data_IF_698198561653
#
_entry.id   IF_698198561653
#
_cell.length_a   1.000
_cell.length_b   1.000
_cell.length_c   1.000
_cell.angle_alpha   90.00
_cell.angle_beta   90.00
_cell.angle_gamma   90.00
#
_symmetry.space_group_name_H-M   'P 1'
#
loop_
_entity.id
_entity.type
_entity.pdbx_description
1 polymer ?
#
# COMPACT_ATOMS: atom_id res chain seq x y z
N UNK A 1 28.65 -22.48 0.87
CA UNK A 1 29.72 -21.87 1.28
C UNK A 1 29.56 -20.62 2.44
N UNK A 2 29.38 -19.78 1.99
CA UNK A 2 28.80 -18.48 2.78
C UNK A 2 28.06 -18.41 3.75
N UNK A 3 26.79 -19.85 3.76
CA UNK A 3 25.86 -20.18 5.21
C UNK A 3 26.51 -21.04 5.96
N UNK A 4 27.19 -21.43 5.56
CA UNK A 4 28.31 -22.69 6.83
C UNK A 4 29.33 -22.15 7.06
N UNK A 5 29.50 -21.01 6.73
CA UNK A 5 30.80 -20.76 6.98
C UNK A 5 30.58 -19.14 7.93
N UNK A 6 29.38 -18.07 7.90
CA UNK A 6 28.48 -17.55 8.76
C UNK A 6 28.08 -18.13 10.21
N UNK A 7 27.16 -19.71 9.79
CA UNK A 7 26.70 -20.20 11.20
C UNK A 7 28.08 -20.67 11.93
N UNK A 8 29.43 -21.08 11.76
CA UNK A 8 30.61 -21.94 12.56
C UNK A 8 31.54 -20.10 12.98
N UNK A 9 31.04 -19.44 12.68
CA UNK A 9 31.56 -18.34 12.75
C UNK A 9 30.64 -17.60 14.20
N UNK A 10 29.68 -17.49 13.76
CA UNK A 10 28.34 -17.05 14.96
C UNK A 10 28.62 -18.14 16.40
N UNK A 11 28.91 -19.62 15.90
CA UNK A 11 29.29 -20.66 16.84
C UNK A 11 30.49 -20.09 17.56
N UNK A 12 31.21 -19.83 16.82
CA UNK A 12 32.49 -19.48 17.51
C UNK A 12 32.31 -18.15 18.70
N UNK A 13 31.93 -17.08 18.15
CA UNK A 13 31.72 -15.98 18.85
C UNK A 13 30.31 -16.91 20.05
N UNK A 14 29.99 -17.01 20.22
CA UNK A 14 28.84 -17.87 21.14
C UNK A 14 29.48 -18.41 21.87
N UNK A 15 30.52 -19.66 21.57
CA UNK A 15 31.32 -20.36 22.58
C UNK A 15 32.30 -19.10 23.05
N UNK A 16 33.17 -18.50 22.40
CA UNK A 16 34.00 -17.57 23.15
C UNK A 16 33.22 -16.74 24.09
N UNK A 17 32.14 -16.41 23.74
CA UNK A 17 31.41 -15.65 25.23
C UNK A 17 31.62 -16.45 26.60
N UNK A 18 30.78 -17.53 26.33
CA UNK A 18 30.39 -18.79 27.10
C UNK A 18 31.82 -19.11 27.66
N UNK A 19 33.13 -19.08 26.84
CA UNK A 19 33.90 -19.44 28.13
C UNK A 19 34.49 -18.45 28.71
N UNK A 20 34.58 -16.63 28.09
CA UNK A 20 34.85 -16.26 28.40
C UNK A 20 33.85 -15.38 29.92
N UNK A 21 32.54 -15.50 30.09
CA UNK A 21 31.62 -16.00 31.09
C UNK A 21 32.43 -16.95 31.71
N UNK A 22 32.66 -17.94 31.63
CA UNK A 22 33.07 -19.02 32.77
C UNK A 22 34.35 -18.65 33.22
N UNK A 23 34.93 -18.05 32.59
CA UNK A 23 36.50 -17.72 33.19
C UNK A 23 36.59 -16.34 33.89
N UNK A 24 35.53 -15.72 34.16
CA UNK A 24 34.88 -14.27 34.88
C UNK A 24 34.94 -14.76 36.10
N UNK A 25 33.64 -15.86 35.89
CA UNK A 25 33.29 -16.48 37.16
C UNK A 25 34.43 -17.48 38.15
N UNK A 26 35.13 -18.35 37.47
CA UNK A 26 35.87 -18.66 38.09
C UNK A 26 36.96 -17.86 39.10
N UNK A 27 37.26 -16.82 37.99
CA UNK A 27 38.11 -15.54 38.95
C UNK A 27 38.03 -14.85 39.52
N UNK A 28 36.78 -14.91 40.54
CA UNK A 28 35.41 -14.14 40.94
C UNK A 28 35.35 -15.05 41.84
N UNK A 29 35.56 -16.55 41.70
CA UNK A 29 35.22 -17.84 43.04
C UNK A 29 36.66 -17.82 43.62
N UNK A 30 37.98 -17.68 42.79
CA UNK A 30 39.27 -18.01 43.37
C UNK A 30 39.77 -16.17 44.30
N UNK A 31 39.01 -15.35 43.86
CA UNK A 31 39.52 -14.27 44.62
C UNK A 31 38.39 -14.06 45.82
N UNK A 32 37.25 -14.60 45.98
CA UNK A 32 36.34 -15.15 47.40
C UNK A 32 37.36 -16.03 47.98
N UNK A 33 37.77 -17.08 47.38
CA UNK A 33 38.21 -18.18 48.19
C UNK A 33 39.61 -17.69 49.10
N UNK A 34 40.03 -16.83 48.25
CA UNK A 34 41.58 -16.26 48.86
C UNK A 34 41.16 -15.25 50.17
N UNK A 35 40.35 -14.58 49.94
CA UNK A 35 39.86 -13.77 50.69
C UNK A 35 38.97 -14.51 52.08
N UNK A 36 38.36 -15.56 51.73
CA UNK A 36 38.09 -16.47 53.20
C UNK A 36 38.86 -17.20 53.86
N UNK A 37 40.21 -17.38 52.75
CA UNK A 37 41.19 -18.09 53.83
C UNK A 37 42.12 -17.03 54.49
N UNK A 38 42.26 -15.61 54.06
CA UNK A 38 42.68 -14.65 54.81
C UNK A 38 41.71 -14.58 56.26
N UNK A 39 40.48 -13.77 56.04
CA UNK A 39 39.48 -14.05 56.98
C UNK A 39 39.59 -14.93 58.09
N UNK A 40 40.10 -16.23 57.18
CA UNK A 40 39.89 -17.61 58.41
C UNK A 40 41.43 -16.91 59.27
N UNK A 41 42.30 -17.21 58.26
CA UNK A 41 43.64 -16.66 59.50
C UNK A 41 43.49 -15.59 60.59
N UNK A 42 42.76 -14.96 60.16
CA UNK A 42 42.36 -13.10 60.83
C UNK A 42 41.59 -14.34 62.22
N UNK A 43 40.65 -14.96 61.67
CA UNK A 43 39.71 -15.35 63.07
C UNK A 43 40.57 -16.44 63.96
N UNK A 44 41.34 -17.04 63.35
CA UNK A 44 42.62 -18.04 64.16
C UNK A 44 43.36 -17.30 64.85
N UNK A 45 43.97 -16.30 64.78
CA UNK A 45 45.28 -15.37 65.54
C UNK A 45 44.13 -14.64 66.64
N UNK A 46 42.70 -14.42 66.13
CA UNK A 46 41.83 -14.02 67.29
C UNK A 46 41.73 -14.73 68.67
N UNK A 47 41.78 -15.73 68.02
CA UNK A 47 41.22 -16.78 68.82
C UNK A 47 42.48 -17.31 69.69
N UNK A 48 43.63 -17.18 69.41
CA UNK A 48 44.88 -17.65 69.98
C UNK A 48 45.17 -16.13 71.05
N UNK A 49 44.59 -15.44 70.40
CA UNK A 49 44.94 -13.89 71.75
C UNK A 49 44.14 -14.06 72.84
N UNK A 50 42.33 -14.27 72.66
CA UNK A 50 41.54 -14.34 73.62
C UNK A 50 42.04 -15.83 74.36
N UNK A 51 42.62 -16.83 73.98
CA UNK A 51 42.98 -17.95 74.59
C UNK A 51 44.13 -17.31 75.44
N UNK A 52 45.13 -16.86 75.24
CA UNK A 52 45.89 -16.43 76.21
C UNK A 52 45.74 -15.28 77.16
N UNK A 53 44.47 -14.36 76.34
CA UNK A 53 43.76 -13.17 77.73
C UNK A 53 43.00 -14.37 78.77
N UNK A 54 42.56 -15.31 78.61
CA UNK A 54 41.73 -15.67 79.08
C UNK A 54 42.84 -16.54 80.56
N UNK A 55 44.11 -17.32 79.94
CA UNK A 55 44.66 -18.06 80.55
C UNK A 55 45.63 -16.58 81.84
N UNK A 56 45.23 -15.52 80.86
CA UNK A 56 46.36 -14.61 82.14
C UNK A 56 45.09 -13.77 83.31
N UNK A 57 43.94 -13.95 82.82
CA UNK A 57 42.87 -13.21 84.05
C UNK A 57 42.18 -15.21 84.71
N UNK A 58 43.07 -16.00 84.38
CA UNK A 58 43.18 -17.33 85.67
C UNK A 58 44.25 -17.31 85.90
N UNK A 59 45.00 -17.08 85.93
CA UNK A 59 46.79 -16.72 86.65
C UNK A 59 46.37 -15.43 87.50
N UNK A 60 45.87 -14.32 87.23
CA UNK A 60 45.50 -13.04 87.83
C UNK A 60 44.51 -13.04 88.92
N UNK A 61 43.58 -14.20 88.75
CA UNK A 61 42.41 -14.41 89.74
C UNK A 61 42.89 -15.40 90.76
N UNK A 62 43.85 -16.16 90.34
CA UNK A 62 44.61 -17.12 91.25
C UNK A 62 45.25 -16.42 92.41
N UNK A 63 46.03 -15.49 91.88
CA UNK A 63 46.59 -14.40 92.66
C UNK A 63 45.99 -13.31 93.35
N UNK A 64 44.87 -13.07 93.00
CA UNK A 64 44.43 -12.44 93.81
C UNK A 64 43.52 -13.36 94.86
N UNK A 65 43.11 -14.16 94.13
CA UNK A 65 43.30 -15.77 95.95
C UNK A 65 43.79 -15.67 97.15
N UNK A 66 45.07 -16.18 96.31
CA UNK A 66 46.02 -16.02 97.30
C UNK A 66 46.59 -15.24 98.22
N UNK A 67 46.62 -13.67 97.41
CA UNK A 67 46.34 -12.34 98.50
C UNK A 67 45.75 -11.96 99.43
N UNK A 68 44.25 -11.95 99.13
CA UNK A 68 43.55 -12.06 99.75
C UNK A 68 43.12 -13.10 101.03
N UNK A 69 44.24 -14.00 100.67
CA UNK A 69 44.24 -14.88 102.15
C UNK A 69 44.93 -14.42 102.94
N UNK A 70 45.89 -13.13 102.56
CA UNK A 70 46.98 -13.18 103.69
C UNK A 70 46.67 -11.19 104.23
N UNK A 71 45.54 -10.88 103.74
CA UNK A 71 45.23 -8.94 104.39
C UNK A 71 44.23 -9.44 104.92
N UNK A 72 44.06 -10.28 106.48
CA UNK A 72 42.77 -9.99 107.25
C UNK A 72 43.68 -9.70 108.83
N UNK A 73 44.02 -8.67 108.95
CA UNK A 73 44.36 -7.94 110.23
C UNK A 73 44.78 -6.43 110.31
N UNK A 74 43.90 -5.42 110.31
CA UNK A 74 43.89 -4.26 111.34
C UNK A 74 43.21 -3.83 111.40
N UNK A 75 41.80 -3.07 112.50
CA UNK A 75 41.04 -2.26 112.49
C UNK A 75 40.90 -1.44 114.28
N UNK A 76 41.32 -0.36 114.40
CA UNK A 76 40.69 0.23 115.41
C UNK A 76 40.66 2.10 115.44
N UNK A 77 41.17 2.03 114.38
CA UNK A 77 41.38 3.79 114.76
C UNK A 77 40.37 4.53 114.11
N UNK A 78 39.12 3.41 112.49
CA UNK A 78 39.05 3.58 110.91
C UNK A 78 37.57 3.83 111.17
N UNK A 79 36.74 3.87 112.33
CA UNK A 79 35.64 3.81 112.29
C UNK A 79 34.17 4.79 111.84
N UNK A 80 34.47 6.15 112.02
CA UNK A 80 33.92 7.41 111.32
C UNK A 80 34.92 7.61 109.86
N UNK A 81 35.79 7.40 109.83
CA UNK A 81 36.37 7.80 108.03
C UNK A 81 35.43 6.70 107.54
N UNK A 82 35.73 5.39 108.20
CA UNK A 82 35.02 4.33 106.79
C UNK A 82 33.18 3.68 106.86
N UNK A 83 32.93 4.85 108.06
CA UNK A 83 31.16 5.23 107.83
C UNK A 83 31.43 6.27 106.61
N UNK A 84 32.23 7.20 106.68
CA UNK A 84 31.99 8.25 105.31
C UNK A 84 32.25 7.57 104.42
N UNK A 85 33.25 7.01 103.90
CA UNK A 85 33.86 6.31 102.98
C UNK A 85 32.41 5.25 102.60
N UNK A 86 31.75 4.63 103.42
CA UNK A 86 30.66 4.07 103.33
C UNK A 86 29.57 4.95 102.48
N UNK A 87 28.88 5.91 102.75
CA UNK A 87 28.42 6.65 102.61
C UNK A 87 28.48 7.30 101.15
N UNK A 88 29.77 7.58 100.97
CA UNK A 88 30.30 8.37 99.86
C UNK A 88 29.82 7.36 98.59
N UNK A 89 30.55 5.78 98.86
CA UNK A 89 30.87 5.03 98.26
C UNK A 89 28.98 4.67 97.84
N UNK A 90 28.07 4.45 98.72
CA UNK A 90 26.55 4.58 98.09
C UNK A 90 25.97 5.87 97.38
N UNK A 91 26.18 6.80 97.01
CA UNK A 91 26.51 8.32 96.93
C UNK A 91 26.92 7.51 95.33
N UNK A 92 28.02 7.59 95.34
CA UNK A 92 28.83 7.11 94.13
C UNK A 92 28.08 6.13 93.36
N UNK A 93 27.65 5.00 93.75
CA UNK A 93 27.05 3.65 93.11
C UNK A 93 25.83 3.99 93.01
N UNK A 94 25.45 5.54 93.59
CA UNK A 94 23.62 5.77 92.55
C UNK A 94 23.97 6.62 91.87
N UNK A 95 24.54 7.00 91.72
CA UNK A 95 25.13 8.07 90.53
C UNK A 95 26.07 7.52 89.36
N UNK A 96 26.89 6.07 89.36
CA UNK A 96 26.70 5.47 88.34
C UNK A 96 25.37 4.79 87.88
N UNK A 97 24.75 4.26 88.89
CA UNK A 97 22.99 3.85 88.39
C UNK A 97 22.44 4.89 87.79
N UNK A 98 22.49 6.11 88.09
CA UNK A 98 21.42 7.05 87.43
C UNK A 98 22.23 7.16 86.38
N UNK A 99 23.57 7.32 85.81
CA UNK A 99 24.18 7.32 84.67
C UNK A 99 24.25 6.11 83.93
N UNK A 100 24.33 4.92 84.11
CA UNK A 100 23.98 3.64 83.72
C UNK A 100 22.53 3.75 82.77
N UNK A 101 21.32 3.99 83.73
CA UNK A 101 20.39 4.16 83.02
C UNK A 101 19.82 5.46 82.04
N UNK A 102 20.71 6.43 81.81
CA UNK A 102 20.75 7.77 81.41
C UNK A 102 21.38 6.96 79.93
N UNK A 103 22.23 6.18 79.70
CA UNK A 103 22.89 5.89 79.22
C UNK A 103 21.56 4.52 78.12
N UNK A 104 20.98 3.97 79.08
CA UNK A 104 20.04 2.75 78.51
C UNK A 104 19.27 3.47 77.22
N UNK A 105 18.22 5.26 77.81
CA UNK A 105 17.73 5.72 77.18
C UNK A 105 17.93 6.43 76.50
N UNK A 106 19.64 6.75 76.23
CA UNK A 106 20.20 7.63 75.02
C UNK A 106 20.55 6.27 74.01
N UNK A 107 20.61 5.04 74.23
CA UNK A 107 21.14 4.19 73.29
C UNK A 107 19.63 3.63 72.44
N UNK A 108 18.38 3.87 73.53
CA UNK A 108 17.48 3.51 72.92
C UNK A 108 16.23 4.53 71.75
N UNK A 109 16.95 5.84 72.45
CA UNK A 109 17.00 7.14 71.41
C UNK A 109 17.72 6.95 70.02
N UNK A 110 18.89 6.59 70.33
CA UNK A 110 19.70 6.65 68.94
C UNK A 110 19.24 5.50 67.89
N UNK A 111 18.43 4.27 68.42
CA UNK A 111 18.36 3.03 67.79
C UNK A 111 16.79 3.51 66.94
N UNK A 112 15.86 4.28 67.40
CA UNK A 112 14.34 5.00 67.46
C UNK A 112 15.24 5.88 65.82
N UNK A 113 15.97 6.71 66.39
CA UNK A 113 16.36 7.93 65.39
C UNK A 113 17.47 6.82 63.91
N UNK A 114 18.03 5.95 64.43
CA UNK A 114 18.34 5.34 62.97
C UNK A 114 17.77 4.50 62.06
N UNK A 115 16.14 4.07 62.92
CA UNK A 115 15.33 3.36 62.20
C UNK A 115 14.36 5.03 61.29
N UNK A 116 14.33 5.61 62.20
CA UNK A 116 13.56 6.64 61.39
C UNK A 116 14.18 7.39 59.87
N UNK A 117 15.66 7.60 60.34
CA UNK A 117 16.40 7.88 59.32
C UNK A 117 16.52 7.22 58.12
N UNK A 118 16.53 5.61 58.41
CA UNK A 118 16.31 4.42 57.31
C UNK A 118 15.31 4.58 56.50
N UNK A 119 13.99 4.78 57.04
CA UNK A 119 12.58 4.88 56.93
C UNK A 119 12.48 5.97 56.01
N UNK A 120 13.15 7.27 56.34
CA UNK A 120 13.25 8.25 55.34
C UNK A 120 14.45 8.29 54.37
N UNK A 121 15.44 7.62 53.84
CA UNK A 121 16.33 7.18 52.76
C UNK A 121 15.20 6.16 52.28
N UNK A 122 14.60 5.29 52.71
CA UNK A 122 13.63 4.47 51.79
C UNK A 122 12.72 5.57 50.84
N UNK A 123 12.23 5.94 51.49
CA UNK A 123 11.29 7.32 51.02
C UNK A 123 11.77 7.79 50.12
N UNK A 124 12.68 8.84 50.30
CA UNK A 124 13.67 9.60 49.09
C UNK A 124 13.71 8.51 48.39
N UNK A 125 14.42 7.17 48.20
CA UNK A 125 14.81 6.15 47.15
C UNK A 125 13.57 5.96 46.17
N UNK A 126 12.29 6.03 46.99
CA UNK A 126 10.97 5.77 46.58
C UNK A 126 10.69 6.95 45.60
N UNK A 127 10.48 7.97 45.90
CA UNK A 127 10.53 8.93 45.24
C UNK A 127 10.81 9.47 44.24
N UNK A 128 12.91 9.01 44.64
CA UNK A 128 13.45 9.27 43.12
C UNK A 128 13.17 8.60 42.69
N UNK A 129 13.17 7.22 42.32
CA UNK A 129 12.56 5.97 41.24
C UNK A 129 10.72 6.90 40.72
N UNK A 130 9.94 6.87 41.12
CA UNK A 130 8.87 7.32 40.92
C UNK A 130 8.73 8.66 39.95
N UNK A 131 10.07 10.00 40.89
CA UNK A 131 10.77 10.92 39.52
C UNK A 131 10.87 10.59 38.32
N UNK A 132 12.32 9.28 38.12
CA UNK A 132 12.60 8.92 37.20
C UNK A 132 12.13 8.53 35.95
N UNK A 133 10.53 7.51 36.55
CA UNK A 133 9.57 6.97 35.85
C UNK A 133 8.76 8.09 35.47
N UNK A 134 8.61 9.30 35.56
CA UNK A 134 7.86 9.93 35.31
C UNK A 134 8.72 11.35 34.45
N UNK A 135 9.49 11.48 34.66
CA UNK A 135 10.73 12.01 33.32
C UNK A 135 10.74 11.38 32.15
N UNK A 136 11.02 9.40 32.02
CA UNK A 136 10.87 9.04 31.22
C UNK A 136 9.78 8.90 30.31
N UNK A 137 8.30 8.90 30.86
CA UNK A 137 6.97 9.10 30.36
C UNK A 137 7.16 10.57 29.87
N UNK A 138 7.90 11.18 30.43
CA UNK A 138 7.51 13.39 29.52
C UNK A 138 8.47 12.69 28.32
N UNK A 139 9.55 11.98 28.42
CA UNK A 139 10.54 11.21 26.84
C UNK A 139 9.64 10.71 26.24
N UNK A 140 9.07 9.94 26.72
CA UNK A 140 7.88 9.02 25.26
C UNK A 140 7.23 10.22 24.93
N UNK A 141 6.54 10.83 25.62
CA UNK A 141 5.12 12.00 25.28
C UNK A 141 6.22 12.86 23.87
N UNK A 142 7.31 13.10 24.08
CA UNK A 142 8.15 14.20 23.25
C UNK A 142 8.42 13.50 22.07
N UNK A 143 8.70 11.98 22.21
CA UNK A 143 8.87 11.34 20.71
C UNK A 143 7.62 11.22 20.39
N UNK A 144 6.46 10.65 20.71
CA UNK A 144 4.71 10.45 20.25
C UNK A 144 4.63 11.54 19.60
N UNK A 145 4.75 12.83 20.20
CA UNK A 145 4.44 14.22 19.63
C UNK A 145 5.54 14.52 18.62
N UNK A 146 6.70 14.02 18.24
CA UNK A 146 6.80 14.55 17.26
C UNK A 146 6.81 13.60 15.86
N UNK A 147 6.44 12.14 16.30
CA UNK A 147 5.77 11.29 15.40
C UNK A 147 4.21 11.96 14.96
N UNK A 148 3.73 11.91 15.86
CA UNK A 148 2.28 12.59 15.29
C UNK A 148 2.30 13.70 14.81
N UNK A 149 3.13 14.84 14.81
CA UNK A 149 3.97 15.77 13.88
C UNK A 149 4.38 15.68 12.67
N UNK A 150 5.34 14.93 12.68
CA UNK A 150 5.43 14.02 10.99
C UNK A 150 4.79 13.42 10.72
N UNK A 151 4.00 12.48 11.08
CA UNK A 151 2.45 11.62 10.73
C UNK A 151 1.32 12.91 9.87
N UNK A 152 1.13 14.01 10.66
CA UNK A 152 0.10 15.15 10.57
C UNK A 152 1.05 15.63 9.27
N UNK A 153 2.20 15.96 8.85
CA UNK A 153 2.78 17.09 7.85
C UNK A 153 2.81 15.80 6.49
N UNK A 154 2.89 14.37 6.70
CA UNK A 154 2.81 14.25 5.80
C UNK A 154 1.37 13.68 4.89
N UNK A 155 0.49 13.48 5.70
CA UNK A 155 -0.87 13.78 5.67
C UNK A 155 -1.29 14.69 4.83
N UNK A 156 -0.99 16.12 5.50
CA UNK A 156 -0.95 17.30 4.89
C UNK A 156 -0.62 17.74 3.38
N UNK A 157 0.39 17.09 3.07
CA UNK A 157 1.44 16.98 2.01
C UNK A 157 0.32 16.11 0.88
N UNK A 158 0.25 14.88 1.70
CA UNK A 158 -0.81 14.11 0.61
C UNK A 158 -2.21 14.44 0.22
N UNK A 159 -2.96 15.67 1.16
CA UNK A 159 -4.00 16.39 1.19
C UNK A 159 -3.95 17.31 -0.22
N UNK A 160 -2.75 18.24 0.46
CA UNK A 160 -2.39 18.94 -0.77
C UNK A 160 -2.17 18.46 -2.31
N UNK A 161 -1.19 17.07 -2.75
CA UNK A 161 -1.37 16.69 -3.53
C UNK A 161 -2.84 15.90 -4.76
N UNK A 162 -3.50 15.88 -3.41
CA UNK A 162 -5.39 15.60 -3.93
C UNK A 162 -5.47 16.18 -4.69
N UNK A 163 -5.58 17.77 -3.07
CA UNK A 163 -6.24 18.85 -3.75
C UNK A 163 -6.03 19.90 -5.01
N UNK A 164 -4.72 19.59 -5.72
CA UNK A 164 -4.26 19.75 -6.96
C UNK A 164 -4.84 18.71 -8.18
N UNK A 165 -4.80 17.55 -7.82
CA UNK A 165 -5.35 16.78 -8.91
C UNK A 165 -6.66 16.98 -8.75
N UNK A 166 -7.61 17.16 -8.09
CA UNK A 166 -8.94 17.90 -7.62
C UNK A 166 -9.30 19.01 -9.17
N UNK A 167 -8.41 20.37 -8.86
CA UNK A 167 -8.47 21.31 -9.04
C UNK A 167 -8.45 21.06 -10.80
N UNK A 168 -7.05 20.07 -11.24
CA UNK A 168 -7.02 19.68 -12.68
C UNK A 168 -7.83 19.03 -13.57
N UNK A 169 -8.59 18.23 -12.30
CA UNK A 169 -10.03 17.66 -13.00
C UNK A 169 -11.25 18.40 -13.00
N UNK A 170 -11.20 19.13 -12.03
CA UNK A 170 -12.49 20.37 -12.35
C UNK A 170 -12.12 21.21 -13.78
N UNK A 171 -10.67 21.79 -13.93
CA UNK A 171 -10.11 23.12 -15.10
C UNK A 171 -10.63 21.71 -16.09
N UNK A 172 -10.58 20.09 -16.37
CA UNK A 172 -10.88 19.12 -17.45
C UNK A 172 -12.10 19.34 -17.40
N UNK A 173 -12.86 19.29 -16.62
CA UNK A 173 -14.62 19.06 -16.50
C UNK A 173 -15.08 20.60 -16.98
N UNK A 174 -14.56 21.62 -17.06
CA UNK A 174 -14.80 22.74 -17.44
C UNK A 174 -14.67 23.07 -18.69
N UNK A 175 -13.63 22.67 -19.38
CA UNK A 175 -13.02 22.28 -20.54
C UNK A 175 -13.89 21.82 -21.27
N UNK A 176 -14.17 20.56 -21.16
CA UNK A 176 -14.88 19.76 -21.43
C UNK A 176 -16.45 20.24 -21.44
N UNK A 177 -17.11 20.90 -20.42
CA UNK A 177 -17.96 21.80 -20.58
C UNK A 177 -18.58 22.52 -21.50
N UNK A 178 -17.39 23.82 -21.30
CA UNK A 178 -17.44 24.38 -22.71
C UNK A 178 -17.51 23.67 -24.35
N UNK A 179 -16.89 22.95 -24.47
CA UNK A 179 -16.83 21.76 -25.85
C UNK A 179 -18.01 21.76 -25.94
N UNK A 180 -18.29 21.16 -25.09
CA UNK A 180 -20.16 20.41 -25.09
C UNK A 180 -21.00 21.87 -25.69
N UNK A 181 -20.99 22.90 -24.91
CA UNK A 181 -21.88 24.03 -25.18
C UNK A 181 -21.15 24.44 -26.75
N UNK A 182 -20.08 24.41 -27.17
CA UNK A 182 -20.18 24.44 -28.56
C UNK A 182 -20.42 23.83 -29.42
N UNK A 183 -20.44 22.61 -29.35
CA UNK A 183 -20.73 21.28 -30.19
C UNK A 183 -22.31 21.55 -30.16
N UNK A 184 -22.98 21.98 -29.36
CA UNK A 184 -24.67 22.28 -29.19
C UNK A 184 -24.86 23.16 -29.92
N UNK A 185 -24.27 24.44 -29.90
CA UNK A 185 -24.25 25.31 -30.73
C UNK A 185 -24.13 25.20 -32.37
N UNK A 186 -23.11 24.55 -32.26
CA UNK A 186 -23.26 23.96 -33.98
C UNK A 186 -24.20 23.23 -34.45
N UNK A 187 -24.36 22.13 -33.38
CA UNK A 187 -25.62 21.68 -34.01
C UNK A 187 -26.72 21.96 -34.22
N UNK A 188 -27.32 22.84 -32.90
CA UNK A 188 -28.53 23.71 -33.64
C UNK A 188 -28.39 24.74 -34.61
N UNK A 189 -27.37 24.82 -35.25
CA UNK A 189 -27.11 26.15 -36.15
C UNK A 189 -27.58 25.34 -37.50
N UNK A 190 -26.86 24.04 -37.67
CA UNK A 190 -26.77 23.30 -38.90
C UNK A 190 -28.46 22.48 -38.87
N UNK A 191 -28.91 22.61 -38.05
CA UNK A 191 -30.12 21.73 -37.65
C UNK A 191 -31.43 23.19 -38.44
N UNK A 192 -30.79 24.29 -38.17
CA UNK A 192 -31.68 25.56 -38.31
C UNK A 192 -31.12 25.41 -40.17
N UNK A 193 -30.30 25.68 -40.47
CA UNK A 193 -29.41 25.36 -41.70
C UNK A 193 -30.30 24.70 -42.73
N UNK A 194 -30.38 23.59 -42.53
CA UNK A 194 -30.95 22.16 -42.83
C UNK A 194 -32.21 22.48 -42.74
N UNK A 195 -33.47 23.05 -42.05
CA UNK A 195 -34.42 23.37 -42.09
C UNK A 195 -35.10 24.06 -43.62
N UNK A 196 -34.50 25.36 -43.41
CA UNK A 196 -33.93 26.85 -44.13
C UNK A 196 -33.97 25.78 -45.34
N UNK A 197 -32.74 25.09 -45.96
CA UNK A 197 -32.53 24.37 -47.36
C UNK A 197 -33.70 23.31 -47.70
N UNK A 198 -34.38 22.38 -46.70
CA UNK A 198 -36.03 21.69 -46.58
C UNK A 198 -36.44 22.61 -47.21
N UNK A 199 -36.91 23.53 -46.45
CA UNK A 199 -38.01 24.70 -47.20
C UNK A 199 -37.57 25.58 -48.29
N UNK A 200 -36.51 26.13 -48.83
CA UNK A 200 -36.29 26.18 -49.85
C UNK A 200 -36.19 25.08 -50.90
N UNK A 201 -36.29 23.61 -50.54
CA UNK A 201 -36.02 22.80 -51.60
C UNK A 201 -37.91 22.60 -51.82
N UNK A 202 -38.33 22.65 -50.92
CA UNK A 202 -39.93 22.27 -50.76
C UNK A 202 -40.71 23.52 -51.80
N UNK A 203 -40.05 24.66 -51.69
CA UNK A 203 -40.71 25.78 -52.65
C UNK A 203 -39.92 25.80 -54.20
N UNK A 204 -39.20 24.83 -54.55
CA UNK A 204 -38.49 24.65 -55.33
C UNK A 204 -39.13 24.10 -56.08
N UNK A 205 -39.36 22.63 -55.79
CA UNK A 205 -40.38 21.65 -56.27
C UNK A 205 -42.03 22.32 -56.62
N UNK A 206 -42.61 22.88 -55.85
CA UNK A 206 -43.32 23.46 -56.12
C UNK A 206 -43.48 24.44 -57.28
N UNK A 207 -42.66 25.62 -57.24
CA UNK A 207 -42.31 26.05 -58.42
C UNK A 207 -42.41 25.60 -59.57
N UNK A 208 -41.49 24.70 -60.07
CA UNK A 208 -40.89 23.21 -60.73
C UNK A 208 -42.47 22.67 -61.32
N UNK A 209 -42.84 22.23 -60.44
CA UNK A 209 -44.48 21.68 -60.42
C UNK A 209 -45.34 22.49 -60.95
N UNK A 210 -45.28 23.76 -60.88
CA UNK A 210 -46.46 23.99 -61.28
C UNK A 210 -45.97 24.73 -62.52
N UNK A 211 -44.57 25.12 -63.18
CA UNK A 211 -44.00 25.53 -64.40
C UNK A 211 -44.52 23.73 -65.21
N UNK A 212 -44.42 22.96 -64.60
CA UNK A 212 -44.70 21.69 -65.25
C UNK A 212 -45.79 21.93 -65.83
N UNK A 213 -46.66 21.76 -64.96
CA UNK A 213 -48.28 21.77 -64.93
C UNK A 213 -48.55 22.74 -66.11
N UNK A 214 -48.77 23.81 -65.98
CA UNK A 214 -48.68 25.13 -67.03
C UNK A 214 -48.15 24.78 -68.53
N UNK A 215 -47.18 23.86 -68.11
CA UNK A 215 -46.25 23.78 -69.81
C UNK A 215 -46.76 22.62 -70.43
N UNK A 216 -47.64 21.37 -69.40
CA UNK A 216 -48.45 20.28 -69.99
C UNK A 216 -49.73 21.00 -70.20
N UNK A 217 -50.60 21.55 -70.04
CA UNK A 217 -51.31 22.50 -70.21
C UNK A 217 -51.00 23.17 -71.61
N UNK A 218 -50.25 24.10 -71.50
CA UNK A 218 -49.83 24.47 -73.13
C UNK A 218 -49.48 23.81 -74.18
N UNK A 219 -48.80 22.46 -73.75
CA UNK A 219 -48.61 20.96 -75.09
C UNK A 219 -49.96 20.28 -75.62
N UNK A 220 -50.61 20.23 -74.51
CA UNK A 220 -52.55 20.02 -74.32
C UNK A 220 -52.95 20.73 -75.53
N UNK A 221 -53.01 22.11 -74.88
CA UNK A 221 -53.77 23.31 -76.03
C UNK A 221 -53.51 22.90 -77.28
N UNK A 222 -52.11 22.95 -78.01
CA UNK A 222 -51.23 23.43 -78.97
C UNK A 222 -51.78 21.75 -79.60
N UNK A 223 -51.72 20.67 -79.28
CA UNK A 223 -51.76 19.51 -79.44
C UNK A 223 -53.11 19.26 -79.87
N UNK A 224 -54.28 19.80 -78.99
CA UNK A 224 -55.64 19.97 -79.51
C UNK A 224 -56.13 20.76 -80.51
N UNK A 225 -55.04 22.19 -80.97
CA UNK A 225 -55.11 22.88 -81.67
C UNK A 225 -54.90 22.19 -82.91
N UNK A 226 -53.20 21.64 -83.06
CA UNK A 226 -53.05 20.65 -84.24
C UNK A 226 -53.90 19.58 -84.52
N UNK A 227 -54.40 18.87 -83.92
CA UNK A 227 -55.32 17.73 -83.84
C UNK A 227 -56.62 18.46 -84.82
N UNK A 228 -56.94 19.53 -84.53
CA UNK A 228 -58.10 20.15 -85.39
C UNK A 228 -58.24 20.64 -86.45
N UNK A 229 -56.78 21.56 -86.48
CA UNK A 229 -56.24 21.62 -87.84
C UNK A 229 -55.96 20.35 -89.01
N UNK A 230 -55.28 19.76 -88.47
CA UNK A 230 -55.29 18.50 -89.66
C UNK A 230 -56.47 17.45 -89.73
N UNK A 231 -57.77 18.14 -88.24
CA UNK A 231 -59.18 17.76 -89.38
C UNK A 231 -59.07 18.44 -90.52
N UNK A 232 -58.99 19.51 -90.21
CA UNK A 232 -59.54 20.50 -91.38
C UNK A 232 -59.25 20.29 -92.19
N UNK A 233 -57.75 20.11 -92.59
CA UNK A 233 -56.77 19.58 -93.80
C UNK A 233 -57.33 18.85 -94.36
N UNK A 234 -57.32 17.65 -93.37
CA UNK A 234 -58.22 16.20 -93.77
C UNK A 234 -59.29 16.22 -94.22
N UNK A 235 -60.49 17.45 -94.32
CA UNK A 235 -61.84 17.48 -94.43
C UNK A 235 -61.55 18.59 -96.15
N UNK A 236 -60.36 19.31 -96.17
CA UNK A 236 -60.20 19.97 -97.53
C UNK A 236 -59.63 18.90 -98.30
N UNK A 237 -58.47 18.40 -97.96
CA UNK A 237 -58.50 16.77 -98.62
C UNK A 237 -59.18 16.27 -98.97
N UNK A 238 -60.24 15.77 -98.40
CA UNK A 238 -61.17 14.68 -98.61
C UNK A 238 -61.92 15.65 -99.83
N UNK A 239 -62.36 16.44 -99.61
CA UNK A 239 -63.41 17.93 -100.85
C UNK A 239 -62.39 18.03 -102.15
N UNK A 240 -61.21 18.02 -101.78
CA UNK A 240 -60.44 17.88 -103.11
C UNK A 240 -60.19 16.49 -103.90
N UNK A 241 -59.69 15.61 -103.31
CA UNK A 241 -59.89 14.27 -104.12
C UNK A 241 -61.62 13.80 -104.56
N UNK A 242 -62.71 14.24 -104.06
CA UNK A 242 -64.10 14.51 -104.47
C UNK A 242 -63.92 15.10 -105.80
N UNK A 243 -63.44 16.66 -105.51
CA UNK A 243 -63.52 17.26 -106.90
C UNK A 243 -62.39 16.48 -108.01
N UNK A 244 -61.42 16.28 -107.54
CA UNK A 244 -60.52 15.07 -108.20
C UNK A 244 -60.33 13.72 -109.18
N UNK A 245 -61.63 13.45 -108.23
CA UNK A 245 -62.31 12.19 -109.05
C UNK A 245 -63.22 12.70 -109.66
N UNK A 246 -63.65 13.46 -109.95
CA UNK A 246 -64.43 14.07 -110.84
C UNK A 246 -64.08 14.37 -112.41
N UNK A 247 -62.63 14.40 -112.25
CA UNK A 247 -61.85 15.02 -113.41
C UNK A 247 -60.70 14.51 -113.80
N UNK A 248 -60.25 13.13 -113.69
CA UNK A 248 -59.05 12.28 -114.14
C UNK A 248 -60.02 10.78 -114.61
N UNK A 249 -60.90 10.89 -115.72
CA UNK A 249 -60.88 9.87 -116.79
C UNK A 249 -60.02 10.43 -117.93
N UNK A 250 -58.54 10.59 -118.05
CA UNK A 250 -57.75 10.37 -119.18
C UNK A 250 -56.51 10.34 -119.16
N UNK A 251 -55.89 9.63 -119.35
CA UNK A 251 -54.12 9.78 -120.31
C UNK A 251 -53.11 9.44 -119.08
N UNK A 252 -52.53 8.25 -119.05
CA UNK A 252 -50.97 7.59 -118.74
C UNK A 252 -49.92 8.53 -119.44
N UNK A 253 -48.50 8.61 -118.01
CA UNK A 253 -47.85 8.59 -118.79
C UNK A 253 -46.80 8.66 -117.79
N UNK A 254 -45.40 7.55 -117.86
CA UNK A 254 -44.44 7.52 -116.93
C UNK A 254 -43.49 9.08 -117.02
N UNK A 255 -42.92 9.16 -115.67
CA UNK A 255 -41.71 8.73 -115.57
C UNK A 255 -40.96 9.61 -113.96
N UNK A 256 -39.84 8.50 -113.78
CA UNK A 256 -38.92 8.81 -112.38
C UNK A 256 -38.53 10.38 -112.36
N UNK A 257 -37.56 10.50 -110.99
CA UNK A 257 -36.43 11.16 -111.03
C UNK A 257 -36.63 11.01 -109.33
N UNK A 258 -35.13 10.98 -108.70
CA UNK A 258 -34.76 11.15 -107.36
C UNK A 258 -34.43 12.45 -107.17
N UNK A 259 -34.53 12.86 -105.48
CA UNK A 259 -32.95 12.87 -104.36
C UNK A 259 -34.21 13.12 -103.44
N UNK A 260 -33.03 12.71 -102.29
CA UNK A 260 -32.82 12.57 -100.83
C UNK A 260 -33.06 13.99 -100.15
N UNK A 261 -34.04 14.05 -98.84
CA UNK A 261 -32.65 14.43 -97.59
C UNK A 261 -33.14 14.53 -96.48
N UNK A 262 -32.42 13.76 -95.58
CA UNK A 262 -32.51 13.92 -94.09
C UNK A 262 -32.92 12.88 -93.05
N UNK A 263 -32.98 11.60 -93.08
CA UNK A 263 -32.47 10.40 -91.75
C UNK A 263 -31.23 10.74 -91.37
N UNK A 264 -30.98 11.29 -90.27
CA UNK A 264 -29.76 11.25 -89.13
C UNK A 264 -29.83 10.30 -88.12
N UNK A 265 -29.28 9.19 -88.64
CA UNK A 265 -29.15 8.10 -87.41
C UNK A 265 -28.19 8.60 -86.75
N UNK A 266 -28.97 8.98 -85.59
CA UNK A 266 -27.97 9.19 -84.51
C UNK A 266 -27.43 7.81 -83.80
N UNK A 267 -26.66 7.55 -83.53
CA UNK A 267 -25.66 6.30 -83.23
C UNK A 267 -25.69 5.51 -81.42
N UNK A 268 -26.38 4.17 -81.73
CA UNK A 268 -26.62 4.00 -80.16
C UNK A 268 -24.91 3.42 -79.78
N UNK A 269 -24.14 4.28 -79.58
CA UNK A 269 -23.17 4.42 -78.89
C UNK A 269 -23.34 3.22 -77.01
N UNK A 270 -23.24 2.23 -77.23
CA UNK A 270 -23.23 1.23 -75.88
C UNK A 270 -21.82 1.57 -75.52
N UNK A 271 -21.79 1.47 -74.07
CA UNK A 271 -20.95 0.93 -73.01
C UNK A 271 -19.42 1.64 -72.93
N UNK A 272 -19.23 2.51 -72.22
CA UNK A 272 -18.47 2.47 -71.28
C UNK A 272 -19.17 3.18 -70.01
N UNK A 273 -19.20 2.55 -68.72
CA UNK A 273 -19.05 2.87 -67.56
C UNK A 273 -18.60 2.20 -66.58
N UNK A 274 -17.21 2.45 -65.96
CA UNK A 274 -16.60 1.49 -65.07
C UNK A 274 -17.58 1.28 -64.12
N UNK A 275 -17.61 0.06 -63.89
CA UNK A 275 -17.86 -0.21 -62.21
C UNK A 275 -16.71 -0.83 -62.04
N UNK A 276 -15.82 -1.11 -60.48
CA UNK A 276 -16.52 -0.32 -59.06
C UNK A 276 -14.85 -0.21 -58.54
N UNK A 277 -14.76 0.26 -57.30
CA UNK A 277 -14.02 -1.23 -56.35
C UNK A 277 -14.70 -1.01 -55.18
N UNK A 278 -15.21 -2.39 -54.93
CA UNK A 278 -15.08 -3.31 -53.31
C UNK A 278 -14.01 -4.01 -53.55
N UNK A 279 -12.94 -3.92 -53.49
CA UNK A 279 -11.66 -4.95 -52.52
C UNK A 279 -12.69 -6.04 -51.78
N UNK A 280 -12.84 -7.54 -52.26
CA UNK A 280 -11.77 -8.36 -51.71
C UNK A 280 -11.40 -8.52 -50.58
N UNK A 281 -11.57 -10.06 -50.33
CA UNK A 281 -11.24 -11.12 -50.56
C UNK A 281 -11.98 -12.42 -50.37
N UNK A 282 -12.05 -13.51 -51.06
CA UNK A 282 -12.74 -14.86 -50.78
C UNK A 282 -11.58 -15.86 -50.83
N UNK A 283 -12.09 -16.64 -49.67
CA UNK A 283 -11.23 -18.00 -49.18
C UNK A 283 -11.48 -18.85 -50.44
N UNK A 284 -10.48 -19.48 -50.21
CA UNK A 284 -9.75 -21.33 -50.64
C UNK A 284 -8.53 -21.45 -50.61
N UNK A 285 -8.66 -22.98 -50.87
CA UNK A 285 -7.43 -23.35 -49.87
C UNK A 285 -6.13 -24.81 -50.31
N UNK A 286 -5.94 -25.37 -49.31
CA UNK A 286 -5.13 -26.50 -49.85
C UNK A 286 -3.76 -26.68 -50.91
N UNK A 287 -2.79 -27.12 -50.02
CA UNK A 287 -2.08 -28.75 -50.34
C UNK A 287 -1.30 -28.56 -48.77
N UNK A 288 -0.67 -30.05 -49.30
CA UNK A 288 -0.12 -31.46 -47.87
C UNK A 288 1.03 -31.10 -47.87
N UNK A 289 1.54 -31.61 -46.15
CA UNK A 289 2.65 -31.59 -45.94
C UNK A 289 3.44 -31.97 -44.55
N UNK A 290 2.68 -32.97 -44.29
CA UNK A 290 3.03 -34.08 -43.38
C UNK A 290 4.90 -34.17 -43.02
N UNK A 291 5.48 -33.48 -42.34
CA UNK A 291 7.07 -34.08 -41.45
C UNK A 291 6.97 -33.30 -40.19
N UNK A 292 7.42 -34.34 -39.20
CA UNK A 292 7.67 -34.22 -37.87
C UNK A 292 8.98 -33.58 -37.71
N UNK A 293 8.87 -32.63 -35.96
CA UNK A 293 10.41 -32.88 -35.57
C UNK A 293 10.43 -31.38 -34.78
N UNK A 294 10.51 -30.91 -33.61
CA UNK A 294 11.05 -30.14 -32.85
C UNK A 294 10.33 -28.74 -32.98
N UNK A 295 9.96 -28.30 -31.08
CA UNK A 295 9.86 -26.94 -30.33
C UNK A 295 9.38 -25.84 -31.03
N UNK A 296 7.78 -25.66 -30.30
CA UNK A 296 8.15 -24.97 -29.31
C UNK A 296 7.67 -23.42 -30.25
N UNK A 297 6.82 -23.41 -30.83
CA UNK A 297 5.74 -22.11 -30.75
C UNK A 297 4.63 -21.72 -30.54
N UNK A 298 4.31 -21.48 -29.15
CA UNK A 298 2.95 -20.91 -29.35
C UNK A 298 2.71 -19.51 -29.56
N UNK A 299 1.68 -19.00 -30.64
CA UNK A 299 1.22 -17.83 -31.66
C UNK A 299 0.34 -17.12 -30.70
N UNK A 300 0.07 -15.99 -31.08
CA UNK A 300 -0.91 -14.82 -29.63
C UNK A 300 -2.00 -15.13 -30.37
N UNK A 301 -3.18 -15.76 -29.11
CA UNK A 301 -4.06 -15.87 -29.11
C UNK A 301 -4.40 -16.08 -27.18
N UNK A 302 -5.15 -15.56 -27.25
CA UNK A 302 -6.24 -14.98 -25.65
C UNK A 302 -5.37 -14.47 -24.63
N UNK A 303 -5.52 -12.79 -24.99
CA UNK A 303 -5.46 -12.31 -23.57
C UNK A 303 -5.70 -12.45 -22.75
N UNK A 304 -5.26 -13.37 -21.67
CA UNK A 304 -5.80 -13.90 -20.64
C UNK A 304 -5.88 -12.75 -19.26
N UNK A 305 -7.19 -12.66 -18.80
CA UNK A 305 -7.69 -11.99 -18.14
C UNK A 305 -7.44 -12.39 -16.70
N UNK A 306 -7.00 -11.02 -15.59
CA UNK A 306 -6.57 -11.81 -14.18
C UNK A 306 -7.46 -12.47 -13.68
N UNK A 307 -7.21 -14.11 -13.34
CA UNK A 307 -8.33 -14.67 -12.36
C UNK A 307 -9.14 -14.19 -11.05
N UNK A 308 -8.36 -13.11 -10.74
CA UNK A 308 -8.73 -12.23 -9.00
C UNK A 308 -9.09 -11.11 -9.66
N UNK A 309 -8.77 -10.26 -10.08
CA UNK A 309 -9.14 -8.97 -10.45
C UNK A 309 -9.68 -9.02 -11.93
N UNK A 310 -9.95 -9.35 -12.43
CA UNK A 310 -10.98 -9.63 -13.71
C UNK A 310 -11.10 -8.59 -14.73
N UNK A 311 -10.24 -7.34 -14.19
CA UNK A 311 -9.93 -5.85 -15.06
C UNK A 311 -9.60 -5.88 -16.56
N UNK A 312 -10.18 -5.33 -17.28
CA UNK A 312 -10.07 -5.47 -18.79
C UNK A 312 -8.63 -4.62 -18.54
N UNK A 313 -8.55 -3.44 -17.78
CA UNK A 313 -6.87 -2.62 -18.14
C UNK A 313 -5.62 -3.45 -17.66
N UNK A 314 -5.95 -4.87 -17.31
CA UNK A 314 -5.08 -6.03 -17.02
C UNK A 314 -4.42 -6.29 -18.81
N UNK A 315 -4.83 -6.49 -19.70
CA UNK A 315 -4.82 -7.16 -20.70
C UNK A 315 -3.78 -7.07 -21.36
N UNK A 316 -3.39 -5.26 -21.41
CA UNK A 316 -2.22 -5.13 -22.14
C UNK A 316 -0.84 -5.35 -20.89
N UNK A 317 -0.59 -5.53 -19.62
CA UNK A 317 0.41 -5.77 -18.85
C UNK A 317 0.42 -7.39 -18.51
N UNK A 318 1.98 -7.14 -18.37
CA UNK A 318 2.64 -9.27 -18.20
C UNK A 318 2.04 -9.74 -17.19
N UNK A 319 1.69 -10.95 -17.51
CA UNK A 319 1.08 -12.02 -16.65
C UNK A 319 1.80 -12.87 -16.08
N UNK A 320 1.37 -13.12 -14.81
CA UNK A 320 2.93 -14.50 -14.20
C UNK A 320 1.69 -15.36 -13.96
N UNK A 321 1.96 -16.17 -14.08
CA UNK A 321 0.99 -18.02 -13.35
C UNK A 321 1.87 -18.27 -11.91
N UNK A 322 0.95 -18.42 -10.94
CA UNK A 322 1.10 -18.30 -9.49
C UNK A 322 1.84 -20.08 -9.58
N UNK A 323 2.82 -20.26 -8.96
CA UNK A 323 3.34 -21.78 -9.22
C UNK A 323 2.46 -23.05 -8.22
N UNK A 324 1.85 -22.26 -7.34
CA UNK A 324 1.17 -23.07 -5.77
C UNK A 324 0.11 -23.53 -6.68
N UNK A 325 -1.20 -22.71 -7.43
CA UNK A 325 -2.52 -23.00 -8.17
C UNK A 325 -2.57 -22.96 -9.59
N UNK A 326 -1.40 -22.66 -10.20
CA UNK A 326 -1.15 -22.79 -11.71
C UNK A 326 -2.19 -21.71 -12.32
N UNK A 327 -2.62 -20.60 -11.49
CA UNK A 327 -3.81 -19.50 -12.24
C UNK A 327 -2.60 -18.58 -12.90
N UNK A 328 -3.56 -17.44 -14.15
CA UNK A 328 -2.60 -16.15 -14.71
C UNK A 328 -3.11 -15.23 -13.71
N UNK A 329 -2.26 -14.65 -13.30
CA UNK A 329 -2.39 -12.88 -12.22
C UNK A 329 -1.63 -11.75 -12.97
N UNK A 330 -2.12 -10.76 -12.99
CA UNK A 330 -1.79 -9.58 -13.33
C UNK A 330 -0.55 -9.63 -11.74
N UNK A 331 0.21 -8.26 -12.25
CA UNK A 331 1.68 -8.27 -10.89
C UNK A 331 0.99 -7.79 -9.83
N UNK A 332 0.02 -6.98 -10.16
CA UNK A 332 -0.71 -6.84 -8.46
C UNK A 332 -1.34 -7.73 -7.85
N UNK A 333 -1.69 -8.51 -7.97
CA UNK A 333 -2.65 -9.68 -7.91
C UNK A 333 -1.49 -11.44 -8.01
N UNK A 334 0.30 -11.06 -8.24
CA UNK A 334 0.92 -11.69 -7.42
C UNK A 334 2.25 -11.28 -7.42
N UNK A 335 2.27 -9.99 -6.76
CA UNK A 335 2.59 -9.35 -5.97
C UNK A 335 4.05 -10.10 -4.88
N UNK A 336 4.02 -11.18 -4.46
CA UNK A 336 4.53 -12.12 -3.48
C UNK A 336 5.07 -13.35 -3.87
N UNK A 337 6.52 -13.75 -3.14
CA UNK A 337 7.21 -14.48 -3.53
C UNK A 337 7.37 -15.50 -2.19
N UNK A 338 7.62 -16.65 -2.26
CA UNK A 338 7.70 -17.38 -1.31
C UNK A 338 8.29 -19.00 -1.51
N UNK A 339 9.18 -19.33 -0.75
CA UNK A 339 9.82 -20.85 -0.74
C UNK A 339 8.99 -21.67 -0.85
N UNK A 340 8.26 -22.43 -1.61
CA UNK A 340 7.24 -23.67 -1.86
C UNK A 340 7.93 -24.97 -2.05
N UNK A 341 7.52 -25.99 -1.30
CA UNK A 341 8.10 -27.17 -1.08
C UNK A 341 7.98 -28.15 -2.20
N UNK A 342 8.15 -27.66 -3.23
CA UNK A 342 8.78 -28.15 -4.96
C UNK A 342 10.14 -26.98 -5.48
N UNK A 343 10.53 -25.92 -4.93
CA UNK A 343 11.55 -25.55 -5.08
C UNK A 343 12.10 -24.77 -4.29
N UNK A 344 13.57 -24.79 -3.60
CA UNK A 344 14.06 -24.36 -2.46
C UNK A 344 14.24 -22.17 -2.84
N UNK A 345 14.02 -22.06 -3.88
CA UNK A 345 14.04 -21.00 -4.69
C UNK A 345 12.96 -19.74 -4.28
N UNK A 346 12.46 -18.33 -4.33
CA UNK A 346 11.63 -18.31 -3.73
C UNK A 346 10.48 -18.31 -4.98
N UNK A 347 9.42 -18.18 -5.12
CA UNK A 347 8.60 -18.54 -6.35
C UNK A 347 7.43 -17.73 -6.35
N UNK A 348 7.08 -16.98 -7.42
CA UNK A 348 5.55 -15.58 -7.78
C UNK A 348 4.43 -16.95 -7.00
N UNK A 349 3.62 -16.52 -6.03
CA UNK A 349 2.37 -17.16 -6.01
C UNK A 349 1.25 -15.73 -6.28
N UNK A 350 0.04 -15.82 -6.08
CA UNK A 350 -1.10 -15.34 -5.96
C UNK A 350 -1.36 -14.70 -4.67
N UNK A 351 -1.42 -13.22 -4.63
CA UNK A 351 -1.95 -12.96 -3.28
C UNK A 351 -2.98 -13.74 -2.24
N UNK A 352 -3.98 -15.02 -2.58
CA UNK A 352 -4.46 -15.64 -1.86
C UNK A 352 -3.60 -16.93 -1.79
N UNK A 353 -2.98 -17.36 -2.14
CA UNK A 353 -1.89 -18.33 -2.43
C UNK A 353 -1.23 -17.99 -1.04
N UNK A 354 -0.56 -16.98 -0.84
CA UNK A 354 0.63 -16.27 -0.21
C UNK A 354 -0.25 -16.11 1.49
N UNK A 355 -1.43 -15.87 1.34
CA UNK A 355 -1.89 -15.53 2.96
C UNK A 355 -2.59 -16.73 3.77
N UNK A 356 -2.75 -17.82 2.29
CA UNK A 356 -2.88 -19.48 3.10
C UNK A 356 -1.50 -19.99 3.17
N UNK A 357 -0.75 -19.64 2.80
CA UNK A 357 0.51 -20.59 3.15
C UNK A 357 1.38 -19.99 3.84
N UNK A 358 1.25 -18.63 4.15
CA UNK A 358 1.73 -18.14 5.52
C UNK A 358 1.06 -18.37 6.56
N UNK A 359 -0.29 -18.35 6.50
CA UNK A 359 -1.18 -18.89 7.57
C UNK A 359 -0.82 -20.73 8.18
N UNK A 360 -0.85 -21.33 7.32
CA UNK A 360 -0.08 -22.55 7.13
C UNK A 360 0.93 -22.44 7.88
N UNK A 361 2.16 -22.02 7.28
CA UNK A 361 3.47 -21.81 8.00
C UNK A 361 3.95 -21.41 9.24
N UNK A 362 2.44 -20.50 9.41
CA UNK A 362 2.52 -19.76 11.48
C UNK A 362 1.89 -21.19 12.13
N UNK A 363 0.93 -21.80 11.32
CA UNK A 363 -0.05 -22.57 12.32
C UNK A 363 0.86 -24.15 12.38
N UNK A 364 1.90 -25.04 11.77
CA UNK A 364 2.61 -25.49 11.82
C UNK A 364 3.22 -25.69 13.67
N UNK A 365 2.57 -26.16 14.02
CA UNK A 365 4.01 -26.68 15.89
C UNK A 365 5.45 -27.21 15.51
N UNK A 366 6.11 -26.72 15.71
CA UNK A 366 6.87 -27.05 16.14
C UNK A 366 7.46 -28.44 16.33
#
# INVERSE_FOLDING_TARGET
FLKRRNYCRVLFFFNSATVNNLQAKVDALEKSNTKLTEELAVANNRIITLQEEMERVKEESSYILESNRKVSKDRTADGHALTEARKQLKEETQLRLDVEKELEVQIGMRQEMELAMKMLEKDVCEKQDALVALRQQLDDLRALKHELSFKLQSSDMGVKQKSELNSRLEEKTNQMAATIKQLEQRLRQAEKDRQLAQQDNRLFKQEFGDKINSLQLQVEELSRQRSHLELELKRERDRWSHSQQRSQENKKGAKNWLRQDGKLKIQEEHAKLKQPPREENSVLPHKYGRKEISEQLSGPGNAEICQLCQEESSRSKKKNVCKNCGGTFCEACSANELPLPSSINPERVCNPCHKRLIQQYSSSPL
#
